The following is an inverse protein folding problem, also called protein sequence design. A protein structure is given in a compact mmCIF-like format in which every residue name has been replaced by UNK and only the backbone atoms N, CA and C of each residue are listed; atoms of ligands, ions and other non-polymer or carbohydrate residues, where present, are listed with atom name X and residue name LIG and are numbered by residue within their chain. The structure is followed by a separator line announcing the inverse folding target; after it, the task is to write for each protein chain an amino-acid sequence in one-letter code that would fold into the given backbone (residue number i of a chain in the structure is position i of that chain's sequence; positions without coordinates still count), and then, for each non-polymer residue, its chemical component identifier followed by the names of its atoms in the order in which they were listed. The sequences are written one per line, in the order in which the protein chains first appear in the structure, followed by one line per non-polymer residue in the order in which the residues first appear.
data_IF_562616923752
#
_entry.id   IF_562616923752
#
_cell.length_a   1.000
_cell.length_b   1.000
_cell.length_c   1.000
_cell.angle_alpha   90.00
_cell.angle_beta   90.00
_cell.angle_gamma   90.00
#
_symmetry.space_group_name_H-M   'P 1'
#
loop_
_entity.id
_entity.type
_entity.pdbx_description
1 polymer ?
#
# COMPACT_ATOMS: atom_id res chain seq x y z
N UNK A 1 -37.90 8.29 -2.69
CA UNK A 1 -38.09 7.23 -3.67
C UNK A 1 -36.79 6.46 -4.34
N UNK A 2 -36.09 5.08 -3.59
CA UNK A 2 -34.94 4.89 -3.26
C UNK A 2 -34.31 3.88 -4.79
N UNK A 3 -33.56 4.66 -5.90
CA UNK A 3 -33.20 3.72 -6.57
C UNK A 3 -32.14 2.63 -6.40
N UNK A 4 -32.06 1.29 -6.06
CA UNK A 4 -31.12 0.41 -5.74
C UNK A 4 -29.64 0.95 -6.89
N UNK A 5 -28.92 0.66 -6.12
CA UNK A 5 -27.30 1.04 -6.82
C UNK A 5 -27.09 0.17 -7.65
N UNK A 6 -26.33 0.58 -8.76
CA UNK A 6 -26.28 -0.83 -10.12
C UNK A 6 -24.79 -1.40 -9.73
N UNK A 7 -25.06 -2.62 -9.29
CA UNK A 7 -23.72 -3.76 -9.40
C UNK A 7 -22.96 -3.54 -10.73
N UNK A 8 -21.88 -2.90 -11.73
CA UNK A 8 -21.39 -3.17 -12.57
C UNK A 8 -20.89 -5.06 -12.74
N UNK A 9 -21.83 -5.57 -13.48
CA UNK A 9 -21.69 -6.95 -14.00
C UNK A 9 -20.86 -6.64 -15.14
N UNK A 10 -19.06 -6.84 -15.31
CA UNK A 10 -18.35 -7.09 -16.48
C UNK A 10 -18.31 -8.64 -17.00
N UNK A 11 -19.03 -9.09 -16.88
CA UNK A 11 -19.21 -10.93 -17.66
C UNK A 11 -19.42 -10.99 -19.09
N UNK A 12 -20.04 -9.34 -19.42
CA UNK A 12 -20.78 -9.50 -20.86
C UNK A 12 -20.15 -9.10 -21.72
N UNK A 13 -18.96 -9.45 -22.77
CA UNK A 13 -18.33 -9.80 -23.62
C UNK A 13 -17.59 -10.75 -24.48
N UNK A 14 -18.18 -11.64 -25.12
CA UNK A 14 -17.67 -12.20 -25.97
C UNK A 14 -16.94 -11.73 -27.51
N UNK A 15 -15.77 -11.73 -27.75
CA UNK A 15 -15.09 -10.70 -28.63
C UNK A 15 -15.27 -11.31 -30.03
N UNK A 16 -15.88 -10.44 -30.94
CA UNK A 16 -16.02 -10.85 -32.46
C UNK A 16 -14.81 -10.23 -32.92
N UNK A 17 -13.88 -10.91 -34.09
CA UNK A 17 -12.81 -10.82 -34.82
C UNK A 17 -12.03 -9.52 -34.80
N UNK A 18 -11.19 -9.16 -34.34
CA UNK A 18 -10.55 -7.77 -35.16
C UNK A 18 -11.38 -6.32 -34.53
N UNK A 19 -11.27 -6.09 -33.15
CA UNK A 19 -10.87 -4.60 -32.58
C UNK A 19 -9.61 -4.26 -32.35
N UNK A 20 -9.01 -3.23 -32.81
CA UNK A 20 -7.86 -2.63 -32.03
C UNK A 20 -7.96 -2.71 -30.72
N UNK A 21 -7.82 -3.39 -29.79
CA UNK A 21 -7.66 -3.03 -28.17
C UNK A 21 -7.23 -2.15 -28.04
N UNK A 22 -8.46 -0.72 -27.53
CA UNK A 22 -7.19 0.24 -26.42
C UNK A 22 -6.29 -0.08 -26.09
N UNK A 23 -5.70 0.98 -25.60
CA UNK A 23 -4.50 0.90 -24.49
C UNK A 23 -4.94 0.36 -23.36
N UNK A 24 -5.94 0.98 -23.12
CA UNK A 24 -6.46 0.82 -21.54
C UNK A 24 -6.99 -1.07 -21.54
N UNK A 25 -7.57 -1.38 -22.61
CA UNK A 25 -7.45 -3.40 -22.72
C UNK A 25 -6.44 -3.51 -22.50
N UNK A 26 -5.52 -3.20 -22.61
CA UNK A 26 -3.99 -3.97 -22.75
C UNK A 26 -2.94 -3.76 -21.13
N UNK A 27 -3.99 -2.58 -20.66
CA UNK A 27 -3.51 -2.43 -19.18
C UNK A 27 -4.36 -3.60 -18.37
N UNK A 28 -5.84 -3.89 -18.90
CA UNK A 28 -6.61 -4.76 -18.35
C UNK A 28 -6.35 -6.18 -18.48
N UNK A 29 -6.01 -6.43 -19.55
CA UNK A 29 -5.25 -7.35 -19.87
C UNK A 29 -4.36 -8.45 -18.79
N UNK A 30 -3.09 -7.18 -18.38
CA UNK A 30 -2.17 -7.46 -17.40
C UNK A 30 -2.74 -8.21 -16.40
N UNK A 31 -1.80 -9.77 -16.07
CA UNK A 31 -2.37 -11.01 -15.12
C UNK A 31 -2.52 -9.75 -13.70
N UNK A 32 -1.98 -9.17 -13.28
CA UNK A 32 -1.74 -8.43 -12.01
C UNK A 32 -3.31 -7.25 -11.83
N UNK A 33 -3.61 -6.63 -12.59
CA UNK A 33 -4.54 -6.06 -13.27
C UNK A 33 -5.89 -7.01 -13.13
N UNK A 34 -5.89 -7.90 -13.96
CA UNK A 34 -6.70 -8.64 -13.92
C UNK A 34 -7.23 -9.13 -13.12
N UNK A 35 -5.90 -9.84 -11.94
CA UNK A 35 -6.33 -10.30 -10.67
C UNK A 35 -7.43 -9.40 -9.74
N UNK A 36 -6.86 -7.58 -9.55
CA UNK A 36 -7.36 -6.95 -8.91
C UNK A 36 -9.37 -6.72 -9.02
N UNK A 37 -9.00 -6.87 -10.56
CA UNK A 37 -10.13 -6.54 -11.28
C UNK A 37 -11.18 -7.86 -11.08
N UNK A 38 -10.66 -8.96 -10.70
CA UNK A 38 -11.83 -10.31 -10.57
C UNK A 38 -12.04 -10.81 -8.89
N UNK A 39 -10.98 -10.11 -8.66
CA UNK A 39 -11.39 -10.54 -6.89
C UNK A 39 -12.34 -9.75 -6.30
N UNK A 40 -13.32 -11.22 -5.80
CA UNK A 40 -14.40 -10.38 -5.66
C UNK A 40 -14.42 -10.29 -4.20
N UNK A 41 -13.03 -10.09 -2.94
CA UNK A 41 -12.99 -10.02 -2.12
C UNK A 41 -12.09 -8.39 -2.13
N UNK A 42 -11.83 -8.39 -2.99
CA UNK A 42 -10.92 -6.98 -2.93
C UNK A 42 -11.74 -5.76 -3.50
N UNK A 43 -11.83 -5.02 -2.70
CA UNK A 43 -13.20 -3.71 -2.75
C UNK A 43 -11.59 -2.16 -3.08
N UNK A 44 -11.98 -1.52 -4.16
CA UNK A 44 -11.52 -0.30 -4.52
C UNK A 44 -12.36 0.62 -3.85
N UNK A 45 -12.51 1.20 -2.67
CA UNK A 45 -13.68 2.15 -2.18
C UNK A 45 -12.82 3.93 -2.48
N UNK A 46 -13.70 4.82 -3.25
CA UNK A 46 -13.49 6.11 -3.35
C UNK A 46 -13.75 6.78 -1.78
N UNK A 47 -12.72 7.61 -1.90
CA UNK A 47 -13.09 8.38 -0.85
C UNK A 47 -13.08 9.58 -1.01
N UNK A 48 -13.79 10.56 -0.13
CA UNK A 48 -14.06 12.39 -0.75
C UNK A 48 -12.88 13.00 -0.51
N UNK A 49 -11.16 12.75 -0.52
CA UNK A 49 -10.31 13.17 -0.13
C UNK A 49 -9.85 13.55 -1.39
N UNK A 50 -8.99 14.84 -1.62
CA UNK A 50 -8.57 15.15 -2.75
C UNK A 50 -7.43 14.80 -3.71
N UNK A 51 -7.31 14.09 -4.69
CA UNK A 51 -6.01 13.67 -5.42
C UNK A 51 -5.42 14.90 -5.87
N UNK A 52 -6.17 16.04 -5.99
CA UNK A 52 -5.33 17.00 -6.74
C UNK A 52 -3.91 17.36 -5.63
N UNK A 53 -4.49 17.61 -4.29
CA UNK A 53 -3.15 17.13 -3.78
C UNK A 53 -2.22 16.86 -3.69
N UNK A 54 -2.41 15.10 -4.05
CA UNK A 54 -1.45 14.34 -4.33
C UNK A 54 -0.58 14.48 -5.62
N UNK A 55 -1.46 15.65 -6.86
CA UNK A 55 -0.69 15.30 -8.00
C UNK A 55 -0.14 16.86 -7.87
N UNK A 56 -0.43 18.07 -7.06
CA UNK A 56 -0.17 19.39 -7.23
C UNK A 56 0.97 19.75 -6.19
N UNK A 57 0.94 19.31 -4.90
CA UNK A 57 1.34 19.65 -3.77
C UNK A 57 2.58 18.87 -3.67
N UNK A 58 2.57 17.44 -3.61
CA UNK A 58 3.39 16.49 -3.11
C UNK A 58 3.92 16.16 -4.45
N UNK A 59 5.59 15.92 -4.83
CA UNK A 59 5.78 15.28 -5.78
C UNK A 59 5.70 14.07 -6.09
N UNK A 60 4.38 13.07 -6.14
CA UNK A 60 4.56 11.88 -6.12
C UNK A 60 5.16 10.98 -4.88
N UNK A 61 4.19 10.54 -4.71
CA UNK A 61 4.11 9.18 -3.48
C UNK A 61 2.87 9.73 -2.06
N UNK A 62 1.77 9.47 -2.50
CA UNK A 62 0.82 9.24 -1.46
C UNK A 62 -0.17 8.30 -1.43
N UNK A 63 -0.32 7.07 -0.75
CA UNK A 63 -1.27 6.29 -1.18
C UNK A 63 -2.60 6.93 0.07
N UNK A 64 -3.85 6.76 -0.87
CA UNK A 64 -5.16 7.23 0.06
C UNK A 64 -5.15 5.82 0.78
N UNK A 65 -4.27 4.73 1.80
CA UNK A 65 -4.58 4.02 2.02
C UNK A 65 -5.22 2.64 1.77
N UNK A 66 -5.10 1.76 2.60
CA UNK A 66 -5.70 0.25 2.52
C UNK A 66 -6.27 -0.18 4.14
N UNK A 67 -6.84 -1.43 3.79
CA UNK A 67 -6.94 -2.31 5.14
C UNK A 67 -7.19 -3.78 4.37
N UNK A 68 -6.01 -4.34 4.87
CA UNK A 68 -5.63 -5.96 4.67
C UNK A 68 -7.28 -6.54 5.12
N UNK A 69 -7.70 -6.29 6.32
CA UNK A 69 -8.31 -7.22 6.97
C UNK A 69 -9.85 -6.77 6.75
N UNK A 70 -10.35 -6.22 5.73
CA UNK A 70 -11.64 -5.66 5.55
C UNK A 70 -11.80 -6.07 3.76
N UNK A 71 -10.00 -5.82 2.99
CA UNK A 71 -9.97 -6.08 2.00
C UNK A 71 -10.64 -5.05 0.83
N UNK A 72 -9.99 -3.75 2.20
CA UNK A 72 -9.95 -2.63 1.17
C UNK A 72 -8.99 -1.98 0.77
N UNK A 73 -8.98 -1.30 -0.50
CA UNK A 73 -7.93 -0.41 -1.22
C UNK A 73 -8.46 0.86 -1.09
N UNK A 74 -8.13 1.93 -0.74
CA UNK A 74 -8.79 3.45 -0.91
C UNK A 74 -7.91 4.06 -2.04
N UNK A 75 -8.70 4.66 -2.38
CA UNK A 75 -8.66 5.92 -4.00
C UNK A 75 -9.66 7.40 -3.85
N UNK A 76 -8.49 8.06 -4.20
CA UNK A 76 -8.92 9.56 -4.16
C UNK A 76 -10.58 9.75 -5.16
N UNK A 77 -11.72 10.04 -4.80
CA UNK A 77 -12.88 9.94 -5.77
C UNK A 77 -12.26 10.38 -7.15
N UNK A 78 -11.37 11.54 -7.28
CA UNK A 78 -10.97 12.34 -8.54
C UNK A 78 -10.16 11.95 -8.77
N UNK A 79 -9.22 10.76 -8.51
CA UNK A 79 -7.86 10.03 -8.70
C UNK A 79 -8.12 9.53 -10.12
N UNK A 80 -6.74 9.66 -10.95
CA UNK A 80 -6.21 9.18 -12.29
C UNK A 80 -7.10 7.90 -12.26
N UNK A 81 -6.79 6.60 -11.30
CA UNK A 81 -7.13 5.48 -11.04
C UNK A 81 -8.80 5.68 -11.21
N UNK A 82 -9.36 6.47 -10.35
CA UNK A 82 -10.71 5.95 -10.46
C UNK A 82 -11.49 7.14 -11.87
N UNK A 83 -10.86 7.68 -12.71
CA UNK A 83 -11.06 7.92 -13.95
C UNK A 83 -11.06 6.40 -15.10
N UNK A 84 -9.80 6.25 -14.97
CA UNK A 84 -9.81 4.81 -15.53
C UNK A 84 -10.43 3.26 -15.23
N UNK A 85 -11.01 3.93 -14.28
CA UNK A 85 -12.18 2.44 -13.29
C UNK A 85 -13.75 3.07 -14.20
N UNK A 86 -13.63 4.46 -14.17
CA UNK A 86 -15.08 5.07 -14.48
C UNK A 86 -14.93 4.77 -16.40
N UNK A 87 -13.73 4.93 -16.91
CA UNK A 87 -13.93 4.71 -18.09
C UNK A 87 -12.41 3.82 -18.87
N UNK A 88 -12.19 3.02 -19.35
CA UNK A 88 -11.29 1.78 -19.41
C UNK A 88 -10.79 2.16 -20.51
N UNK A 89 -11.66 2.41 -21.28
CA UNK A 89 -10.95 2.93 -22.49
C UNK A 89 -10.43 4.34 -22.72
N UNK A 90 -10.52 4.79 -22.22
CA UNK A 90 -9.39 6.30 -22.35
C UNK A 90 -7.69 6.26 -22.72
N UNK A 91 -7.14 6.90 -23.53
CA UNK A 91 -5.99 7.17 -23.69
C UNK A 91 -4.88 7.27 -22.34
N UNK A 92 -3.96 6.04 -22.77
CA UNK A 92 -3.41 6.16 -21.47
C UNK A 92 -2.34 7.04 -20.95
N UNK A 93 -1.82 7.45 -22.38
CA UNK A 93 -1.08 8.97 -22.83
C UNK A 93 -1.37 9.87 -22.31
N UNK A 94 -2.56 10.13 -22.61
CA UNK A 94 -3.82 11.23 -21.51
C UNK A 94 -3.68 11.27 -20.24
N UNK A 95 -4.04 9.85 -19.82
CA UNK A 95 -3.79 9.55 -18.57
C UNK A 95 -2.98 9.80 -17.66
N UNK A 96 -1.48 9.10 -18.21
CA UNK A 96 -0.45 9.47 -17.63
C UNK A 96 0.76 10.48 -17.76
N UNK A 97 -0.05 11.20 -18.00
CA UNK A 97 0.35 12.69 -18.02
C UNK A 97 1.34 13.30 -16.76
N UNK A 98 2.43 13.76 -17.43
CA UNK A 98 3.59 13.97 -16.18
C UNK A 98 3.86 12.91 -15.24
N UNK A 99 3.57 11.21 -15.92
CA UNK A 99 3.88 10.17 -14.82
C UNK A 99 2.81 9.70 -13.82
N UNK A 100 1.83 10.31 -13.75
CA UNK A 100 1.36 10.53 -12.43
C UNK A 100 0.37 9.03 -11.80
N UNK A 101 0.17 8.60 -13.24
CA UNK A 101 -1.02 7.15 -13.14
C UNK A 101 -0.35 6.52 -12.87
N UNK A 102 0.58 5.51 -13.65
CA UNK A 102 1.56 4.12 -13.10
C UNK A 102 2.05 4.27 -12.01
N UNK A 103 2.55 5.16 -10.80
CA UNK A 103 2.82 4.92 -9.56
C UNK A 103 1.82 5.07 -9.15
N UNK A 104 0.78 5.49 -9.16
CA UNK A 104 -0.81 5.55 -8.26
C UNK A 104 -1.75 3.95 -8.73
N UNK A 105 -1.40 3.42 -10.05
CA UNK A 105 -2.13 2.39 -10.09
C UNK A 105 -1.37 0.92 -9.67
N UNK A 106 0.28 1.27 -9.66
CA UNK A 106 1.37 0.28 -9.11
C UNK A 106 1.08 -0.07 -7.84
N UNK A 107 0.96 1.44 -6.81
CA UNK A 107 0.28 0.75 -5.29
C UNK A 107 -1.14 0.23 -5.40
N UNK A 108 -2.11 0.56 -5.84
CA UNK A 108 -3.27 -0.05 -6.15
C UNK A 108 -2.99 -1.86 -6.24
N UNK A 109 -1.70 -2.08 -7.06
CA UNK A 109 -1.49 -3.32 -7.51
C UNK A 109 -0.91 -4.28 -6.18
N UNK A 110 0.47 -3.16 -5.58
CA UNK A 110 1.00 -3.74 -4.33
C UNK A 110 -0.16 -3.82 -3.19
N UNK A 111 -0.93 -3.08 -2.80
CA UNK A 111 -2.07 -3.03 -2.08
C UNK A 111 -2.61 -4.28 -2.23
N UNK A 112 -3.22 -4.58 -3.45
CA UNK A 112 -3.85 -6.22 -3.54
C UNK A 112 -2.94 -7.33 -3.33
N UNK A 113 -1.65 -7.17 -3.71
CA UNK A 113 -0.73 -7.97 -2.77
C UNK A 113 -0.82 -8.02 -1.19
N UNK A 114 -0.80 -7.39 -0.82
CA UNK A 114 -0.99 -7.49 0.89
C UNK A 114 -2.20 -8.25 1.45
N UNK A 115 -3.29 -7.62 0.80
CA UNK A 115 -4.71 -8.63 1.20
C UNK A 115 -4.53 -9.89 0.52
N UNK A 116 -3.65 -10.50 -0.87
CA UNK A 116 -3.66 -11.51 -1.12
C UNK A 116 -2.70 -12.14 0.35
N UNK A 117 -1.67 -11.75 0.58
CA UNK A 117 -0.66 -12.30 1.37
C UNK A 117 -1.32 -12.42 2.76
N UNK A 118 -2.12 -11.12 3.40
CA UNK A 118 -2.72 -11.49 4.67
C UNK A 118 -3.98 -12.50 4.79
N UNK A 119 -4.79 -12.30 4.09
CA UNK A 119 -5.61 -13.80 3.44
C UNK A 119 -4.87 -15.27 3.57
N UNK A 120 -4.03 -14.90 2.75
CA UNK A 120 -3.11 -16.68 2.32
C UNK A 120 -2.63 -16.88 3.92
N UNK A 121 -2.14 -15.97 4.97
CA UNK A 121 -1.44 -16.33 6.13
C UNK A 121 -3.05 -16.62 6.82
N UNK A 122 -4.15 -15.96 7.05
CA UNK A 122 -5.16 -17.02 7.78
C UNK A 122 -5.74 -17.77 7.59
N UNK A 123 -5.51 -18.10 5.94
CA UNK A 123 -5.69 -19.88 5.47
C UNK A 123 -4.98 -20.46 6.35
N UNK A 124 -3.64 -20.31 6.23
CA UNK A 124 -2.18 -21.41 6.59
C UNK A 124 -2.52 -21.65 8.20
N UNK A 125 -2.75 -20.46 8.57
CA UNK A 125 -2.77 -19.97 10.48
C UNK A 125 -4.19 -19.80 10.90
N UNK A 126 -5.16 -19.95 10.54
CA UNK A 126 -6.69 -19.70 11.33
C UNK A 126 -6.28 -19.45 12.61
N UNK A 127 -5.47 -20.70 13.72
CA UNK A 127 -5.04 -20.35 15.11
C UNK A 127 -4.90 -19.07 15.35
N UNK A 128 -4.13 -17.84 14.47
CA UNK A 128 -3.36 -16.90 14.67
C UNK A 128 -4.88 -15.78 14.59
N UNK A 129 -6.07 -15.61 14.04
CA UNK A 129 -7.00 -15.10 14.11
C UNK A 129 -6.74 -14.00 13.33
N UNK A 130 -5.98 -13.82 12.59
CA UNK A 130 -4.91 -12.76 11.70
C UNK A 130 -6.26 -11.98 11.71
N UNK A 131 -6.02 -10.42 12.13
CA UNK A 131 -6.73 -9.42 11.41
C UNK A 131 -8.16 -9.49 11.82
N UNK A 132 -8.60 -10.49 12.68
CA UNK A 132 -10.07 -10.27 13.30
C UNK A 132 -9.99 -11.23 14.37
N UNK A 133 -11.42 -10.99 15.09
CA UNK A 133 -11.97 -11.51 16.73
C UNK A 133 -11.18 -10.35 17.71
N UNK A 134 -10.70 -10.82 18.64
CA UNK A 134 -9.93 -10.57 19.24
C UNK A 134 -8.18 -10.09 19.37
N UNK A 135 -7.56 -9.07 19.27
CA UNK A 135 -6.08 -8.59 19.53
C UNK A 135 -5.54 -8.75 20.57
N UNK A 136 -4.71 -10.34 20.76
CA UNK A 136 -4.04 -10.12 22.05
C UNK A 136 -2.80 -9.56 21.97
N UNK A 137 -2.39 -8.52 22.85
CA UNK A 137 -1.22 -7.96 22.92
C UNK A 137 -0.08 -8.72 23.39
N UNK A 138 -0.37 -9.77 23.86
CA UNK A 138 0.95 -10.87 23.96
C UNK A 138 1.49 -11.53 22.81
N UNK A 139 1.08 -11.35 22.41
CA UNK A 139 0.85 -11.62 20.54
C UNK A 139 1.26 -11.03 19.53
N UNK A 140 1.29 -9.73 19.63
CA UNK A 140 1.55 -8.85 18.84
C UNK A 140 3.00 -8.83 17.71
N UNK A 141 3.79 -9.63 18.21
CA UNK A 141 5.32 -9.85 17.63
C UNK A 141 5.23 -10.96 16.38
N UNK A 142 4.08 -11.64 16.67
CA UNK A 142 3.89 -12.81 16.16
C UNK A 142 3.05 -11.97 14.43
N UNK A 143 1.83 -11.30 15.05
CA UNK A 143 1.13 -10.22 13.89
C UNK A 143 2.39 -9.33 13.26
N UNK A 144 3.29 -9.13 13.76
CA UNK A 144 4.02 -8.17 13.45
C UNK A 144 5.08 -8.74 12.26
N UNK A 145 5.44 -10.18 12.83
CA UNK A 145 6.09 -10.93 12.09
C UNK A 145 5.12 -11.16 10.26
N UNK A 146 3.99 -11.20 10.50
CA UNK A 146 3.16 -11.45 9.38
C UNK A 146 2.96 -10.49 8.42
N UNK A 147 2.32 -9.40 8.85
CA UNK A 147 2.33 -8.29 8.56
C UNK A 147 3.79 -7.63 7.61
N UNK A 148 4.93 -7.81 7.99
CA UNK A 148 6.20 -7.83 7.72
C UNK A 148 6.37 -8.94 6.24
N UNK A 149 5.63 -9.85 6.48
CA UNK A 149 6.07 -11.20 5.46
C UNK A 149 4.89 -10.56 4.46
N UNK A 150 3.89 -9.97 4.75
CA UNK A 150 2.97 -9.30 3.43
C UNK A 150 3.47 -8.32 3.12
N UNK A 151 4.35 -7.02 3.32
CA UNK A 151 5.17 -6.42 2.82
C UNK A 151 6.31 -7.19 1.54
N UNK A 152 7.07 -8.60 2.11
CA UNK A 152 7.40 -9.31 1.07
C UNK A 152 6.53 -9.77 -0.07
N UNK A 153 5.80 -9.64 -0.07
CA UNK A 153 4.49 -10.52 -0.88
C UNK A 153 4.40 -9.33 -1.93
N UNK A 154 4.00 -8.25 -1.65
CA UNK A 154 3.59 -7.27 -2.50
C UNK A 154 5.26 -6.70 -2.86
N UNK A 155 6.38 -6.24 -2.18
CA UNK A 155 7.39 -5.81 -2.45
C UNK A 155 7.99 -6.91 -3.50
N UNK A 156 8.19 -8.44 -3.90
CA UNK A 156 8.92 -8.94 -3.99
C UNK A 156 8.35 -9.82 -5.31
N UNK A 157 6.38 -9.92 -5.49
CA UNK A 157 5.57 -10.00 -6.16
C UNK A 157 5.73 -9.20 -7.43
N UNK A 158 5.23 -8.02 -7.33
CA UNK A 158 5.05 -6.56 -8.06
C UNK A 158 6.77 -6.34 -8.32
N UNK A 159 7.54 -5.61 -7.39
CA UNK A 159 8.61 -4.63 -7.87
C UNK A 159 9.48 -5.80 -8.35
N UNK A 160 9.77 -7.00 -7.82
CA UNK A 160 10.99 -7.90 -7.93
C UNK A 160 10.67 -9.21 -9.57
N UNK A 161 9.18 -9.57 -9.38
CA UNK A 161 9.07 -10.59 -10.11
C UNK A 161 8.31 -9.84 -11.29
N UNK A 162 7.88 -8.81 -11.34
CA UNK A 162 6.51 -8.12 -12.30
C UNK A 162 7.34 -6.88 -13.00
N UNK A 163 7.13 -5.89 -12.28
CA UNK A 163 7.98 -5.00 -12.87
C UNK A 163 8.96 -4.87 -13.55
N UNK A 164 10.15 -5.54 -12.68
CA UNK A 164 11.82 -5.02 -13.40
C UNK A 164 12.00 -6.30 -14.54
N UNK A 165 10.84 -6.52 -14.92
CA UNK A 165 11.41 -7.89 -15.61
C UNK A 165 10.23 -6.51 -17.17
N UNK A 166 9.82 -5.92 -17.36
CA UNK A 166 8.42 -5.31 -17.87
C UNK A 166 8.89 -4.38 -18.43
N UNK A 167 8.91 -3.37 -19.71
CA UNK A 167 9.03 -2.19 -20.47
C UNK A 167 7.63 -1.80 -20.53
N UNK A 168 6.65 -1.16 -19.67
CA UNK A 168 5.55 -0.74 -19.53
C UNK A 168 5.38 0.35 -20.37
N UNK A 169 6.22 1.17 -20.71
CA UNK A 169 6.32 2.24 -21.96
C UNK A 169 6.12 1.78 -23.28
N UNK A 170 6.88 0.30 -23.36
CA UNK A 170 6.53 -0.55 -24.75
C UNK A 170 5.44 -1.18 -25.00
N UNK A 171 5.08 -1.77 -23.55
CA UNK A 171 4.07 -2.70 -23.46
C UNK A 171 3.08 -2.34 -23.80
N UNK A 172 2.43 -1.01 -23.29
CA UNK A 172 1.23 -0.31 -23.25
C UNK A 172 1.34 0.79 -24.00
N UNK A 173 2.26 1.12 -24.31
CA UNK A 173 2.20 2.45 -25.47
C UNK A 173 1.96 3.93 -24.68
N UNK A 174 1.97 3.64 -23.07
CA UNK A 174 1.20 4.72 -22.06
C UNK A 174 2.32 6.11 -22.23
N UNK A 175 3.64 5.88 -22.54
CA UNK A 175 4.80 6.95 -22.66
C UNK A 175 5.23 7.45 -21.12
N UNK A 176 5.89 6.41 -20.77
CA UNK A 176 6.45 6.43 -19.12
C UNK A 176 8.46 7.13 -18.75
N UNK A 177 8.84 7.70 -17.94
CA UNK A 177 9.64 7.16 -17.24
C UNK A 177 9.82 6.31 -15.62
N UNK A 178 8.25 6.21 -15.92
CA UNK A 178 8.29 4.88 -14.85
C UNK A 178 8.70 3.58 -14.71
N UNK A 179 9.50 2.97 -13.89
CA UNK A 179 10.82 2.10 -14.16
C UNK A 179 10.45 0.89 -13.02
N UNK A 180 10.23 1.66 -11.46
CA UNK A 180 9.96 0.59 -10.52
C UNK A 180 8.98 1.78 -9.14
N UNK A 181 8.42 0.96 -8.18
CA UNK A 181 7.14 1.36 -7.23
C UNK A 181 8.52 1.18 -6.04
N UNK A 182 8.92 0.10 -5.58
CA UNK A 182 9.21 0.26 -3.32
C UNK A 182 10.91 0.46 -4.10
N UNK A 183 11.61 -0.68 -4.69
CA UNK A 183 12.81 -1.15 -4.87
C UNK A 183 13.77 -0.52 -5.64
N UNK A 184 14.97 -0.37 -5.62
CA UNK A 184 15.96 -0.23 -6.67
C UNK A 184 16.50 -1.58 -7.68
N UNK A 185 16.32 -2.41 -7.36
CA UNK A 185 16.72 -3.66 -8.17
C UNK A 185 16.04 -3.66 -9.41
N UNK A 186 17.01 -3.82 -10.84
CA UNK A 186 16.20 -4.31 -11.76
C UNK A 186 17.32 -5.42 -12.63
N UNK A 187 16.38 -6.23 -12.90
CA UNK A 187 17.01 -7.43 -14.11
C UNK A 187 18.33 -7.63 -14.70
N UNK A 188 18.33 -6.24 -15.04
CA UNK A 188 19.50 -6.40 -16.16
C UNK A 188 20.79 -5.68 -14.93
N UNK A 189 20.57 -5.80 -13.88
CA UNK A 189 21.83 -5.44 -12.73
C UNK A 189 22.55 -6.40 -12.73
N UNK A 190 21.65 -7.94 -12.55
CA UNK A 190 21.48 -9.07 -11.98
C UNK A 190 23.19 -9.87 -12.59
N UNK A 191 23.97 -9.69 -13.74
CA UNK A 191 24.93 -10.00 -13.52
C UNK A 191 26.11 -9.55 -12.73
N UNK A 192 26.01 -7.90 -11.99
CA UNK A 192 26.49 -7.58 -11.23
C UNK A 192 26.91 -8.22 -9.76
N UNK A 193 25.50 -8.38 -9.18
CA UNK A 193 25.28 -9.24 -8.32
C UNK A 193 25.63 -10.80 -8.18
N UNK A 194 26.06 -11.16 -9.10
CA UNK A 194 26.25 -12.74 -9.18
C UNK A 194 27.76 -12.41 -9.72
N UNK A 195 28.63 -11.42 -9.47
CA UNK A 195 30.14 -11.08 -9.05
C UNK A 195 30.43 -11.44 -7.22
N UNK A 196 29.40 -11.10 -6.56
CA UNK A 196 29.64 -11.27 -5.09
C UNK A 196 29.01 -12.41 -5.24
N UNK A 197 27.99 -12.97 -5.42
CA UNK A 197 26.80 -13.70 -5.06
C UNK A 197 26.44 -14.88 -5.87
N UNK A 198 27.51 -15.72 -6.97
CA UNK A 198 27.42 -16.52 -8.61
C UNK A 198 25.91 -16.91 -8.52
N UNK A 199 25.39 -17.70 -7.54
CA UNK A 199 24.23 -18.25 -7.68
C UNK A 199 22.64 -17.42 -6.93
N UNK A 200 22.80 -15.67 -7.34
CA UNK A 200 22.19 -14.50 -6.90
C UNK A 200 20.93 -15.09 -8.26
N UNK A 201 19.99 -14.92 -7.66
CA UNK A 201 18.95 -14.73 -8.91
C UNK A 201 17.40 -14.49 -8.07
N UNK A 202 16.87 -13.22 -8.43
CA UNK A 202 15.63 -12.89 -7.86
C UNK A 202 14.13 -13.33 -8.41
N UNK A 203 14.72 -14.27 -9.42
CA UNK A 203 13.45 -15.01 -9.84
C UNK A 203 13.38 -16.51 -9.78
N UNK A 204 13.48 -16.59 -8.38
CA UNK A 204 12.83 -17.60 -7.56
C UNK A 204 11.89 -17.91 -6.70
N UNK A 205 11.49 -18.85 -5.93
CA UNK A 205 10.45 -18.49 -4.95
C UNK A 205 11.44 -18.72 -3.69
N UNK A 206 12.55 -19.00 -3.98
CA UNK A 206 13.39 -18.98 -2.45
C UNK A 206 14.28 -17.67 -2.33
N UNK A 207 13.53 -16.78 -3.46
CA UNK A 207 14.53 -15.34 -3.33
C UNK A 207 12.87 -14.42 -2.26
N UNK A 208 11.99 -15.05 -2.26
CA UNK A 208 10.72 -14.36 -1.55
C UNK A 208 10.95 -14.66 0.02
N UNK A 209 11.82 -15.42 0.30
CA UNK A 209 12.16 -16.37 1.65
C UNK A 209 13.30 -15.92 2.12
N UNK A 210 13.91 -14.97 0.73
CA UNK A 210 15.44 -14.66 1.56
C UNK A 210 15.12 -12.68 2.05
N UNK A 211 14.18 -12.33 1.11
CA UNK A 211 13.61 -10.83 1.43
C UNK A 211 12.65 -10.62 2.80
N UNK A 212 11.97 -11.58 3.28
CA UNK A 212 10.82 -12.38 3.84
C UNK A 212 11.51 -12.26 5.19
N UNK A 213 12.80 -12.91 5.30
CA UNK A 213 14.05 -13.27 6.01
C UNK A 213 14.81 -11.88 6.50
N UNK A 214 15.25 -11.21 5.62
CA UNK A 214 16.03 -9.76 5.56
C UNK A 214 15.03 -8.75 6.36
N UNK A 215 14.05 -9.02 5.83
CA UNK A 215 12.92 -7.47 6.31
C UNK A 215 12.51 -7.72 8.05
N UNK A 216 12.51 -8.97 8.26
CA UNK A 216 12.19 -9.65 9.88
C UNK A 216 13.55 -9.50 10.32
N UNK A 217 14.95 -9.62 10.17
CA UNK A 217 15.71 -9.63 10.83
C UNK A 217 17.17 -8.95 10.59
N UNK A 218 17.21 -8.00 9.32
CA UNK A 218 18.25 -6.88 8.78
C UNK A 218 19.26 -7.75 8.04
N UNK A 219 19.61 -9.47 8.45
CA UNK A 219 20.62 -10.23 7.73
C UNK A 219 20.55 -10.51 6.26
N UNK A 220 21.03 -10.49 5.27
CA UNK A 220 21.19 -10.63 4.17
C UNK A 220 22.51 -11.55 3.53
N UNK A 221 21.89 -12.98 3.37
CA UNK A 221 23.16 -13.74 3.03
C UNK A 221 23.94 -13.53 1.34
N UNK A 222 25.06 -14.14 1.44
CA UNK A 222 25.89 -13.90 0.23
C UNK A 222 26.64 -12.87 -0.19
N UNK A 223 26.18 -12.16 0.62
CA UNK A 223 26.87 -10.60 0.16
C UNK A 223 27.64 -10.31 0.85
N UNK A 224 29.76 -10.10 1.51
CA UNK A 224 30.23 -10.12 2.21
C UNK A 224 30.47 -8.09 2.28
N UNK A 225 31.55 -7.94 3.24
CA UNK A 225 32.07 -6.26 3.18
C UNK A 225 32.89 -6.48 1.91
N UNK A 226 33.20 -6.64 0.95
CA UNK A 226 33.89 -6.77 -0.09
C UNK A 226 33.21 -6.51 -1.00
N UNK A 227 32.25 -7.21 -0.96
CA UNK A 227 30.91 -7.08 -2.24
C UNK A 227 30.56 -5.42 -2.04
N UNK A 228 30.27 -4.81 -0.69
CA UNK A 228 29.38 -3.53 -0.67
C UNK A 228 30.34 -2.80 -0.49
N UNK A 229 31.87 -3.25 -0.75
CA UNK A 229 33.07 -1.85 -0.48
C UNK A 229 32.71 -1.49 -2.38
N UNK A 230 32.86 -2.52 -3.07
CA UNK A 230 33.35 -2.77 -4.88
C UNK A 230 32.12 -2.34 -5.69
N UNK A 231 30.84 -2.71 -5.20
CA UNK A 231 29.55 -2.65 -6.11
C UNK A 231 28.65 -1.23 -5.35
N UNK A 232 29.12 -0.34 -5.88
CA UNK A 232 27.91 0.63 -5.33
C UNK A 232 26.51 0.08 -5.70
N UNK A 233 26.13 -0.22 -6.61
CA UNK A 233 25.10 -0.84 -6.80
C UNK A 233 24.34 -2.05 -5.86
N UNK A 234 25.08 -2.82 -5.82
CA UNK A 234 24.71 -4.21 -4.41
C UNK A 234 24.62 -3.18 -2.88
N UNK A 235 25.73 -2.62 -2.83
CA UNK A 235 25.44 -1.43 -1.68
C UNK A 235 24.43 -0.40 -1.67
N UNK A 236 23.93 0.37 -2.62
CA UNK A 236 22.63 0.98 -2.99
C UNK A 236 21.62 0.42 -2.37
N UNK A 237 21.59 -0.83 -3.27
CA UNK A 237 20.45 -1.98 -3.20
C UNK A 237 19.89 -2.45 -1.84
N UNK A 238 21.17 -3.43 -1.28
CA UNK A 238 21.05 -3.58 0.18
C UNK A 238 20.97 -2.88 1.19
N UNK A 239 21.37 -1.52 1.08
CA UNK A 239 21.34 -0.27 2.25
C UNK A 239 19.81 0.05 1.87
N UNK A 240 19.18 0.04 0.63
CA UNK A 240 17.62 0.63 0.65
C UNK A 240 16.90 -0.34 1.51
N UNK A 241 17.13 -1.78 1.01
CA UNK A 241 16.04 -2.67 1.34
C UNK A 241 16.45 -2.87 2.95
N UNK A 242 17.24 -2.71 3.74
CA UNK A 242 18.00 -2.90 4.97
C UNK A 242 17.17 -1.82 5.59
N UNK A 243 16.89 -0.60 5.28
CA UNK A 243 16.09 0.50 5.78
C UNK A 243 14.91 0.29 6.00
N UNK A 244 14.00 0.27 4.61
CA UNK A 244 13.12 -0.35 4.38
C UNK A 244 12.49 -1.09 5.40
N UNK A 245 13.05 -2.50 5.25
CA UNK A 245 12.42 -3.35 6.19
C UNK A 245 12.44 -3.20 7.76
N UNK A 246 13.59 -2.28 8.21
CA UNK A 246 13.92 -1.00 9.37
C UNK A 246 11.84 -0.45 9.89
N UNK A 247 11.95 -0.10 8.33
CA UNK A 247 10.61 1.28 8.78
C UNK A 247 9.19 0.17 8.56
N UNK A 248 9.37 -0.83 8.02
CA UNK A 248 8.33 -1.88 7.73
C UNK A 248 7.98 -2.50 9.30
N UNK A 249 8.94 -2.97 10.14
CA UNK A 249 8.86 -3.46 11.07
C UNK A 249 8.27 -2.14 12.23
N UNK A 250 8.32 -1.20 11.88
CA UNK A 250 8.41 -0.41 12.51
C UNK A 250 6.44 0.33 12.29
N UNK A 251 6.34 0.15 11.06
CA UNK A 251 4.82 0.50 11.04
C UNK A 251 4.10 -0.68 11.00
N UNK A 252 4.39 -1.71 11.09
CA UNK A 252 3.87 -3.21 11.63
C UNK A 252 3.28 -2.82 13.28
N UNK A 253 4.63 -2.51 13.84
CA UNK A 253 4.50 -2.70 15.37
C UNK A 253 3.22 -1.41 15.71
N UNK A 254 3.85 -0.12 15.23
CA UNK A 254 3.16 0.87 15.65
C UNK A 254 1.56 0.59 15.20
N UNK A 255 0.94 -0.05 14.30
CA UNK A 255 -0.08 -0.13 14.02
C UNK A 255 -1.09 -1.24 14.46
N UNK A 256 -0.05 -1.99 14.91
CA UNK A 256 -1.06 -3.75 15.84
C UNK A 256 -0.92 -2.94 17.34
N UNK A 257 -0.34 -2.16 17.34
CA UNK A 257 -0.28 -1.02 19.17
C UNK A 257 -1.16 0.00 18.85
N UNK A 258 -1.98 0.39 17.56
CA UNK A 258 -3.02 1.50 17.71
C UNK A 258 -4.51 0.27 17.29
N UNK A 259 -4.39 -0.54 16.88
CA UNK A 259 -5.68 -1.43 16.94
C UNK A 259 -5.48 -2.42 18.31
N UNK A 260 -4.48 -2.75 19.13
CA UNK A 260 -4.76 -2.92 20.63
C UNK A 260 -5.29 -1.84 21.13
N UNK A 261 -4.68 -0.70 20.96
CA UNK A 261 -4.78 0.18 22.40
C UNK A 261 -3.58 0.48 23.46
N UNK A 262 -2.46 -0.48 23.00
CA UNK A 262 -1.71 -0.40 23.66
C UNK A 262 -0.26 0.50 22.82
N UNK A 263 0.43 1.74 23.69
CA UNK A 263 1.11 2.48 23.34
C UNK A 263 2.33 2.15 24.30
N UNK A 264 3.53 1.86 23.44
CA UNK A 264 5.01 1.89 23.95
C UNK A 264 5.74 2.69 22.91
N UNK A 265 6.01 3.41 23.00
CA UNK A 265 7.00 4.54 22.36
C UNK A 265 8.25 3.94 23.04
N UNK A 266 9.23 3.25 22.40
CA UNK A 266 10.32 2.84 22.08
C UNK A 266 10.81 2.86 20.74
N UNK A 267 11.41 3.90 20.14
CA UNK A 267 11.60 4.00 18.94
C UNK A 267 12.90 3.06 18.30
N UNK A 268 13.96 2.55 19.15
CA UNK A 268 14.85 1.59 18.91
C UNK A 268 14.54 0.36 18.88
N UNK A 269 13.11 -0.23 19.78
CA UNK A 269 12.35 -1.20 20.13
C UNK A 269 11.38 -1.65 18.67
N UNK A 270 10.79 -0.58 18.37
CA UNK A 270 10.18 -0.47 17.02
C UNK A 270 10.87 -1.03 15.67
N UNK A 271 12.23 -0.49 15.21
CA UNK A 271 12.83 -1.02 14.44
C UNK A 271 13.70 -2.40 14.72
N UNK A 272 13.41 -2.86 15.75
CA UNK A 272 14.35 -3.78 16.39
C UNK A 272 13.93 -5.19 14.93
N UNK A 273 14.90 -6.31 15.02
CA UNK A 273 14.87 -7.44 14.28
C UNK A 273 13.45 -7.74 14.75
N UNK A 274 12.69 -8.82 14.00
CA UNK A 274 11.31 -9.81 14.60
C UNK A 274 12.20 -11.19 14.21
N UNK A 275 11.59 -12.02 15.87
CA UNK A 275 12.16 -13.35 15.78
C UNK A 275 11.15 -14.25 14.68
N UNK A 276 11.89 -14.94 13.93
CA UNK A 276 10.74 -15.91 13.26
C UNK A 276 10.33 -17.07 14.03
N UNK A 277 8.84 -17.05 13.94
CA UNK A 277 8.14 -17.83 14.88
C UNK A 277 8.77 -19.27 14.38
N UNK A 278 8.79 -20.47 15.21
CA UNK A 278 9.31 -21.99 14.85
C UNK A 278 7.98 -22.21 13.55
N UNK A 279 6.50 -21.68 13.57
CA UNK A 279 6.22 -22.06 12.20
C UNK A 279 6.02 -21.28 10.92
N UNK A 280 7.25 -19.83 11.56
CA UNK A 280 7.35 -19.01 10.40
C UNK A 280 8.04 -19.48 9.51
N UNK A 281 8.87 -20.33 9.14
CA UNK A 281 9.44 -20.71 7.82
C UNK A 281 8.47 -21.25 6.98
N UNK A 282 7.67 -22.28 7.76
CA UNK A 282 6.57 -23.25 6.69
C UNK A 282 5.64 -22.11 5.84
N UNK A 283 5.37 -21.04 6.74
CA UNK A 283 4.56 -19.77 6.64
C UNK A 283 5.14 -19.40 4.90
N UNK A 284 6.44 -18.66 5.28
CA UNK A 284 7.40 -18.18 3.95
C UNK A 284 6.92 -19.21 2.99
N UNK A 285 7.55 -20.10 2.81
CA UNK A 285 7.83 -21.54 1.93
C UNK A 285 6.46 -21.43 1.36
N UNK A 286 5.19 -21.73 1.75
CA UNK A 286 3.98 -21.64 1.03
C UNK A 286 3.44 -21.05 0.08
N UNK A 287 3.69 -19.59 1.52
CA UNK A 287 3.12 -18.26 0.95
C UNK A 287 4.22 -17.81 -0.68
N UNK A 288 5.24 -18.02 -0.75
CA UNK A 288 6.37 -18.06 -1.82
C UNK A 288 5.74 -18.85 -2.71
N UNK A 289 5.39 -19.99 -2.94
CA UNK A 289 5.05 -20.47 -3.76
C UNK A 289 3.35 -20.25 -4.38
N UNK A 290 2.68 -20.15 -3.88
CA UNK A 290 1.92 -19.45 -3.97
C UNK A 290 1.83 -18.04 -4.86
N UNK A 291 2.26 -17.60 -4.54
CA UNK A 291 3.14 -15.90 -4.65
C UNK A 291 3.37 -15.92 -6.42
N UNK A 292 4.23 -16.97 -6.51
CA UNK A 292 4.93 -16.80 -7.69
C UNK A 292 3.93 -17.74 -8.80
N UNK A 293 2.76 -19.02 -8.07
CA UNK A 293 2.10 -19.31 -9.34
C UNK A 293 0.76 -18.04 -9.96
N UNK A 294 0.73 -17.00 -8.68
CA UNK A 294 0.35 -16.17 -8.77
C UNK A 294 0.55 -15.31 -10.01
N UNK A 295 1.76 -14.19 -9.39
CA UNK A 295 2.76 -13.30 -10.38
C UNK A 295 2.94 -14.25 -11.44
N UNK A 296 3.92 -15.47 -11.43
CA UNK A 296 4.46 -15.93 -12.93
C UNK A 296 4.37 -16.68 -13.54
N UNK A 297 2.60 -17.46 -13.15
CA UNK A 297 1.94 -18.79 -14.15
C UNK A 297 0.66 -17.70 -14.47
N UNK A 298 0.67 -16.57 -13.75
CA UNK A 298 -1.40 -16.25 -13.86
C UNK A 298 -2.44 -16.54 -13.16
N UNK A 299 -2.15 -17.55 -12.26
CA UNK A 299 -3.01 -18.33 -11.41
C UNK A 299 -4.39 -17.30 -10.75
N UNK A 300 -5.25 -17.57 -10.89
CA UNK A 300 -6.36 -16.61 -10.01
C UNK A 300 -6.51 -17.22 -8.70
N UNK A 301 -5.47 -17.44 -8.00
CA UNK A 301 -5.44 -18.06 -6.97
C UNK A 301 -6.10 -17.16 -5.78
N UNK A 302 -6.94 -17.60 -5.35
CA UNK A 302 -7.74 -16.52 -4.18
C UNK A 302 -8.06 -17.48 -2.86
N UNK A 303 -7.42 -16.75 -1.94
CA UNK A 303 -7.44 -17.32 -0.51
C UNK A 303 -8.73 -17.98 -0.06
N UNK A 304 -9.22 -19.28 0.49
CA UNK A 304 -10.34 -19.73 1.09
C UNK A 304 -10.90 -18.79 2.38
N UNK A 305 -9.78 -18.67 2.97
CA UNK A 305 -10.30 -17.85 4.17
C UNK A 305 -10.80 -16.50 3.40
N UNK A 306 -12.34 -16.61 4.27
CA UNK A 306 -13.49 -15.22 4.18
C UNK A 306 -13.99 -14.87 5.41
N UNK A 307 -13.86 -13.51 5.94
CA UNK A 307 -14.11 -12.63 6.89
C UNK A 307 -14.88 -12.04 6.82
N UNK A 308 -16.07 -11.66 7.23
CA UNK A 308 -16.79 -10.58 7.31
C UNK A 308 -16.13 -9.20 7.29
N UNK A 309 -15.92 -7.72 6.72
CA UNK A 309 -15.50 -7.18 6.72
C UNK A 309 -15.64 -6.12 8.56
N UNK A 310 -17.19 -6.61 9.07
CA UNK A 310 -17.23 -6.07 10.31
C UNK A 310 -16.31 -7.04 11.52
N UNK A 311 -15.63 -7.80 11.18
CA UNK A 311 -14.89 -8.76 11.97
C UNK A 311 -13.18 -8.36 12.53
N UNK A 312 -13.02 -7.77 11.31
CA UNK A 312 -11.32 -7.60 10.96
C UNK A 312 -11.37 -6.15 12.48
N UNK A 313 -9.86 -6.42 12.99
CA UNK A 313 -9.52 -5.65 13.85
C UNK A 313 -10.01 -3.89 13.40
N UNK A 314 -10.02 -3.32 14.48
CA UNK A 314 -10.83 -1.92 14.43
C UNK A 314 -9.62 -0.64 15.76
N UNK A 315 -9.63 0.13 15.45
CA UNK A 315 -9.13 1.15 16.54
C UNK A 315 -10.25 1.05 17.63
N UNK A 316 -9.37 1.02 19.06
CA UNK A 316 -10.32 1.61 20.16
C UNK A 316 -10.25 2.65 20.25
N UNK A 317 -11.81 2.62 20.65
CA UNK A 317 -12.77 4.34 21.19
C UNK A 317 -12.44 5.13 22.30
N UNK A 318 -11.66 4.64 22.69
CA UNK A 318 -10.98 5.02 24.17
C UNK A 318 -9.32 5.85 23.90
N UNK A 319 -9.12 6.88 24.73
CA UNK A 319 -7.47 7.15 24.37
C UNK A 319 -7.46 8.21 23.18
N UNK A 320 -6.25 8.69 23.15
CA UNK A 320 -6.30 9.78 21.86
C UNK A 320 -6.29 9.08 20.55
N UNK A 321 -6.33 9.34 19.47
CA UNK A 321 -6.61 9.23 18.20
C UNK A 321 -4.82 9.39 17.51
N UNK A 322 -4.62 8.28 16.83
CA UNK A 322 -3.68 8.19 16.05
C UNK A 322 -4.08 8.64 14.68
N UNK A 323 -3.79 10.33 14.03
CA UNK A 323 -3.93 9.91 13.01
C UNK A 323 -3.01 9.72 11.82
N UNK A 324 -2.29 8.87 12.53
CA UNK A 324 -1.51 8.08 11.17
C UNK A 324 -2.35 6.63 10.62
N UNK A 325 -2.94 5.61 11.45
CA UNK A 325 -3.85 4.70 11.21
C UNK A 325 -5.50 5.47 11.19
N UNK A 326 -6.26 6.41 11.98
CA UNK A 326 -7.03 6.70 11.88
C UNK A 326 -7.55 8.09 10.72
N UNK A 327 -9.23 7.09 9.72
CA UNK A 327 -9.09 8.64 9.14
C UNK A 327 -10.48 9.79 9.90
N UNK A 328 -9.83 11.33 10.20
CA UNK A 328 -11.09 11.91 10.35
C UNK A 328 -12.21 11.99 9.73
N UNK A 329 -12.31 11.67 8.11
CA UNK A 329 -13.10 11.76 7.76
C UNK A 329 -14.24 10.56 7.95
N UNK A 330 -13.95 9.58 8.20
CA UNK A 330 -14.50 8.45 8.59
C UNK A 330 -15.13 8.80 10.19
N UNK A 331 -15.27 9.72 11.09
CA UNK A 331 -16.22 10.33 12.46
C UNK A 331 -17.67 10.78 11.89
N UNK A 332 -18.25 10.54 12.52
CA UNK A 332 -19.69 11.42 12.66
C UNK A 332 -19.62 12.71 13.06
N UNK A 333 -18.80 12.82 14.01
CA UNK A 333 -18.17 14.07 14.03
C UNK A 333 -16.86 14.58 14.85
N UNK A 334 -15.94 14.63 14.12
CA UNK A 334 -14.61 14.72 13.55
C UNK A 334 -14.20 15.99 14.97
N UNK A 335 -14.41 17.10 14.92
CA UNK A 335 -14.63 17.74 15.81
C UNK A 335 -14.48 17.66 17.27
N UNK A 336 -15.64 17.21 17.63
CA UNK A 336 -16.47 17.01 18.78
C UNK A 336 -15.43 15.48 19.00
N UNK A 337 -14.73 14.34 18.39
CA UNK A 337 -14.21 13.41 18.67
C UNK A 337 -12.58 14.06 18.98
N UNK A 338 -12.02 14.46 18.07
CA UNK A 338 -10.69 15.17 18.55
C UNK A 338 -10.96 16.51 19.97
N UNK A 339 -11.82 16.74 19.95
CA UNK A 339 -12.05 17.61 21.65
C UNK A 339 -12.19 16.54 22.61
N UNK A 340 -12.81 15.99 22.30
CA UNK A 340 -12.78 14.41 23.28
C UNK A 340 -11.67 13.57 23.52
N UNK A 341 -10.93 13.35 23.01
CA UNK A 341 -9.84 12.49 22.77
C UNK A 341 -8.77 13.23 22.60
N UNK A 342 -8.41 14.11 22.22
CA UNK A 342 -7.62 14.69 21.30
C UNK A 342 -6.62 13.73 20.64
N UNK A 343 -5.26 14.42 20.12
CA UNK A 343 -4.29 13.85 19.06
C UNK A 343 -3.45 13.54 19.66
N UNK A 344 -3.33 11.96 19.33
CA UNK A 344 -1.74 11.73 19.28
C UNK A 344 -0.42 12.66 19.36
N UNK A 345 0.36 12.94 19.78
CA UNK A 345 1.88 13.92 19.71
C UNK A 345 2.56 13.75 18.41
N UNK A 346 2.72 12.61 18.57
CA UNK A 346 3.43 11.62 17.00
C UNK A 346 2.77 11.77 16.15
N UNK A 347 1.70 11.52 16.21
CA UNK A 347 0.94 12.00 14.88
C UNK A 347 0.18 13.13 14.19
N UNK A 348 0.30 14.13 14.78
CA UNK A 348 0.02 15.78 14.48
C UNK A 348 0.46 15.66 13.09
N UNK A 349 1.01 15.44 12.98
CA UNK A 349 1.82 16.04 10.65
C UNK A 349 1.10 14.99 10.35
N UNK A 350 0.65 14.02 10.17
CA UNK A 350 -0.77 13.30 9.48
C UNK A 350 -2.29 14.24 9.60
N UNK A 351 -2.63 14.61 11.44
CA UNK A 351 -3.74 15.41 11.24
C UNK A 351 -3.56 16.57 10.44
N UNK A 352 -2.24 17.15 10.68
CA UNK A 352 -2.37 18.30 9.51
C UNK A 352 -2.73 18.17 8.60
N UNK A 353 -2.29 17.21 7.64
CA UNK A 353 -2.31 16.52 6.37
C UNK A 353 -4.13 16.44 5.91
N UNK A 354 -4.03 15.14 7.01
CA UNK A 354 -5.28 15.18 6.67
C UNK A 354 -7.14 16.10 6.98
N UNK A 355 -6.23 17.04 7.53
CA UNK A 355 -7.12 18.43 7.85
C UNK A 355 -7.40 19.14 6.28
N UNK A 356 -6.06 19.24 6.02
CA UNK A 356 -5.62 19.93 4.81
C UNK A 356 -6.46 19.30 3.43
N UNK A 357 -6.33 18.07 3.08
CA UNK A 357 -6.72 16.93 2.40
C UNK A 357 -8.59 16.90 2.63
N UNK A 358 -8.95 17.23 3.39
CA UNK A 358 -10.38 17.43 4.07
C UNK A 358 -11.18 18.82 3.17
N UNK A 359 -10.09 19.70 2.41
CA UNK A 359 -10.50 21.07 2.44
C UNK A 359 -10.31 21.66 0.35
N UNK A 360 -11.13 22.10 0.13
CA UNK A 360 -11.12 22.59 -1.53
C UNK A 360 -10.27 23.59 -1.68
N UNK A 361 -8.94 23.72 -2.28
CA UNK A 361 -8.66 24.35 -2.88
C UNK A 361 -8.42 25.02 -4.48
N UNK A 362 -8.11 26.04 -4.78
CA UNK A 362 -7.77 26.68 -6.42
C UNK A 362 -6.81 25.73 -7.33
N UNK A 363 -7.15 24.57 -7.58
CA UNK A 363 -6.44 23.85 -8.21
C UNK A 363 -5.52 24.69 -9.26
N UNK A 364 -4.07 24.62 -9.48
CA UNK A 364 -3.35 24.76 -10.23
C UNK A 364 -2.76 26.70 -10.01
N UNK A 365 -3.49 27.07 -8.65
CA UNK A 365 -2.92 27.94 -7.83
C UNK A 365 -1.72 28.04 -7.70
N UNK A 366 -0.11 28.24 -8.43
CA UNK A 366 1.19 28.62 -7.30
C UNK A 366 1.00 29.04 -6.24
N UNK A 367 0.20 30.17 -5.87
CA UNK A 367 0.13 30.97 -4.59
C UNK A 367 -0.28 29.61 -3.06
N UNK A 368 -1.78 29.35 -3.79
CA UNK A 368 -2.23 28.65 -3.19
C UNK A 368 -1.84 26.99 -2.79
N UNK A 369 -0.86 26.50 -3.91
CA UNK A 369 0.38 25.65 -3.98
C UNK A 369 1.24 25.65 -2.58
N UNK A 370 1.85 26.86 -2.45
CA UNK A 370 2.71 27.14 -1.81
C UNK A 370 2.35 27.68 -0.51
N UNK A 371 1.23 27.70 -0.19
CA UNK A 371 0.56 28.62 1.22
C UNK A 371 -0.06 27.16 1.68
N UNK A 372 -0.37 25.98 0.72
CA UNK A 372 -0.66 24.87 1.22
C UNK A 372 0.30 24.09 1.61
N UNK A 373 1.83 23.87 1.13
CA UNK A 373 2.57 23.08 1.47
C UNK A 373 3.04 23.85 3.10
N UNK A 374 3.62 25.23 2.79
CA UNK A 374 3.77 26.13 3.95
C UNK A 374 3.14 25.74 5.05
N UNK A 375 1.22 25.61 5.15
CA UNK A 375 0.76 24.77 6.22
C UNK A 375 0.55 23.33 6.60
N UNK A 376 1.33 22.62 5.80
CA UNK A 376 1.58 21.05 6.32
C UNK A 376 2.62 20.80 7.17
N UNK A 377 3.74 21.69 6.72
CA UNK A 377 5.08 21.99 7.61
C UNK A 377 4.32 22.95 9.03
N UNK A 378 4.16 24.02 8.82
CA UNK A 378 3.73 24.52 9.97
C UNK A 378 3.73 23.82 11.66
N UNK A 379 4.69 24.28 12.53
CA UNK A 379 4.49 23.75 13.85
C UNK A 379 3.40 23.97 14.70
N UNK A 380 2.96 25.38 13.81
CA UNK A 380 1.52 25.99 14.91
C UNK A 380 -0.31 25.53 14.00
N UNK A 381 -0.13 24.29 15.07
CA UNK A 381 -1.28 23.57 14.90
C UNK A 381 -2.90 24.10 14.68
N UNK A 382 -2.85 25.87 15.76
CA UNK A 382 -3.70 26.63 15.50
C UNK A 382 -3.83 26.97 14.70
N UNK A 383 -3.02 27.63 13.76
CA UNK A 383 -2.93 28.31 11.89
C UNK A 383 -3.16 27.31 11.43
N UNK A 384 -3.31 25.99 11.25
CA UNK A 384 -3.34 25.03 10.64
C UNK A 384 -5.22 24.95 10.43
N UNK A 385 -5.18 24.65 11.55
CA UNK A 385 -6.63 24.42 11.79
C UNK A 385 -7.54 25.86 11.45
N UNK A 386 -7.25 26.48 11.71
CA UNK A 386 -7.64 28.14 11.73
C UNK A 386 -7.90 28.06 10.21
N UNK A 387 -6.41 27.82 9.14
CA UNK A 387 -6.74 28.08 7.50
C UNK A 387 -7.64 26.75 6.95
N UNK A 388 -7.43 25.39 7.59
CA UNK A 388 -8.29 24.70 7.16
C UNK A 388 -9.81 25.44 7.15
N UNK A 389 -10.20 25.60 8.39
CA UNK A 389 -11.50 26.05 8.56
C UNK A 389 -12.07 27.55 7.60
N UNK A 390 -10.90 27.95 6.90
CA UNK A 390 -11.36 28.93 5.82
C UNK A 390 -11.77 28.19 4.50
N UNK A 391 -11.34 27.53 4.41
CA UNK A 391 -11.24 26.09 2.69
C UNK A 391 -12.54 26.04 2.93
N UNK A 392 -13.61 25.46 1.79
CA UNK A 392 -14.75 24.74 1.69
C UNK A 392 -14.51 23.33 1.78
N UNK A 393 -15.24 23.02 2.57
CA UNK A 393 -15.15 21.47 2.96
C UNK A 393 -15.85 20.44 1.38
N UNK A 394 -15.18 19.64 1.63
CA UNK A 394 -15.48 18.37 0.49
C UNK A 394 -17.10 17.48 0.98
N UNK A 395 -17.61 17.29 -0.01
CA UNK A 395 -19.35 16.49 1.05
C UNK A 395 -18.34 15.42 1.58
N UNK A 396 -19.09 14.95 2.26
CA UNK A 396 -18.81 13.30 3.45
C UNK A 396 -20.01 12.05 2.27
N UNK A 397 -18.90 11.24 2.02
CA UNK A 397 -19.38 10.05 1.46
C UNK A 397 -19.68 9.82 2.61
N UNK A 398 -21.21 8.70 2.52
CA UNK A 398 -21.74 8.11 4.18
C UNK A 398 -20.41 6.84 4.74
N UNK A 399 -19.75 6.47 3.60
CA UNK A 399 -18.75 5.05 3.99
C UNK A 399 -17.72 5.26 4.12
N UNK A 400 -17.30 6.17 4.69
CA UNK A 400 -15.42 6.77 4.82
C UNK A 400 -15.19 5.53 6.21
N UNK A 401 -13.91 4.49 5.77
CA UNK A 401 -13.64 4.08 6.63
C UNK A 401 -13.04 4.68 7.74
N UNK A 402 -13.06 4.21 8.98
CA UNK A 402 -12.37 4.81 10.04
C UNK A 402 -10.76 4.18 10.14
N UNK A 403 -10.95 3.07 9.83
CA UNK A 403 -9.38 2.50 10.78
C UNK A 403 -8.79 1.90 9.03
N UNK A 404 -7.76 3.06 8.66
CA UNK A 404 -6.72 2.68 7.91
C UNK A 404 -5.64 2.27 8.38
N UNK A 405 -4.71 1.85 7.08
CA UNK A 405 -3.15 1.36 7.28
C UNK A 405 -2.60 2.01 6.12
N UNK A 406 -1.40 2.51 6.61
CA UNK A 406 -0.30 3.79 5.71
C UNK A 406 0.87 3.50 5.73
N UNK A 407 1.79 3.01 4.54
CA UNK A 407 2.66 3.03 4.30
C UNK A 407 3.01 4.14 3.95
N UNK A 408 4.07 5.00 4.17
CA UNK A 408 4.84 5.71 3.81
C UNK A 408 5.73 5.98 2.48
#
# INVERSE_FOLDING_TARGET
MNEPLQLIDMSGARPSERQVQGAGDQLAALSATRHILQDPHTRIVRRSIDANWLYETRSSKTSAGWNPFRGEIYIADNSLVAQWLDDPSMDLRVLNENDLFLPEFAFLLHDHLHIFGARTIAELRPELAFGHGTLDPARLEEHAFVLVVTEAVATVGLDYWDLCCRNLGRELDIGTSFARLTVSYQASLEPEYRRYCEDFTAQTPDFFGLIARFYCTGAFPGFDGEALRRSPVTLGWLRHELLYGGSQRRYSRQWLQHLAGVQHYDAGALEAPIEIPDWGEDVIEELGERLWAKVKHGDPWLPGAQHAPEQAWRAPQRGPIDCRFTNLAGFADAERELARRSVLEPSRPQWREQLLRSRRYPIGDPDAIAAVNTLIHSPDHAVVAWAANQLPAYGRSEDEPLDMFFLK
#
